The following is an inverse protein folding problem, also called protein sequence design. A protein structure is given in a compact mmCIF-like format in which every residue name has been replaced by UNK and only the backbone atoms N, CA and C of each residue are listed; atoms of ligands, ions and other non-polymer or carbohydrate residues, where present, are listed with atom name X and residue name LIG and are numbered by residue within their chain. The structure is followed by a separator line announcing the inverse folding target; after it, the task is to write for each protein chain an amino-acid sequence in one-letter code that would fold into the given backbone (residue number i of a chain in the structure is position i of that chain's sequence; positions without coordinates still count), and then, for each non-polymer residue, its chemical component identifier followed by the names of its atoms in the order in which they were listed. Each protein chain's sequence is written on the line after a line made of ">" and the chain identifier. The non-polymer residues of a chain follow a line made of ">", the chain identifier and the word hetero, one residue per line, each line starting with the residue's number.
data_IF_366454811475
#
_entry.id   IF_366454811475
#
_cell.length_a   1.000
_cell.length_b   1.000
_cell.length_c   1.000
_cell.angle_alpha   90.00
_cell.angle_beta   90.00
_cell.angle_gamma   90.00
#
_symmetry.space_group_name_H-M   'P 1'
#
loop_
_entity.id
_entity.type
_entity.pdbx_description
1 polymer ?
#
# COMPACT_ATOMS: atom_id res chain seq x y z
N UNK A 1 -68.90 -9.27 -0.19
CA UNK A 1 -67.57 -9.21 -1.12
C UNK A 1 -66.81 -8.19 -0.29
N UNK A 2 -65.70 -8.78 0.56
CA UNK A 2 -65.18 -8.42 1.63
C UNK A 2 -63.90 -7.15 1.41
N UNK A 3 -64.24 -5.82 1.99
CA UNK A 3 -63.27 -4.99 1.49
C UNK A 3 -61.92 -5.33 2.64
N UNK A 4 -61.95 -6.37 2.94
CA UNK A 4 -60.89 -6.54 4.12
C UNK A 4 -60.28 -7.38 3.61
N UNK A 5 -59.90 -8.20 2.26
CA UNK A 5 -59.19 -9.24 1.86
C UNK A 5 -57.89 -8.20 1.02
N UNK A 6 -58.37 -6.97 0.61
CA UNK A 6 -57.51 -5.88 -0.52
C UNK A 6 -56.61 -5.26 0.68
N UNK A 7 -56.68 -4.98 2.13
CA UNK A 7 -56.17 -4.25 2.51
C UNK A 7 -54.71 -5.31 3.08
N UNK A 8 -55.19 -7.03 2.92
CA UNK A 8 -53.79 -7.82 3.85
C UNK A 8 -53.12 -7.85 2.52
N UNK A 9 -53.70 -7.79 1.21
CA UNK A 9 -51.97 -7.97 -0.20
C UNK A 9 -51.25 -6.77 -0.05
N UNK A 10 -51.46 -5.28 -0.06
CA UNK A 10 -50.98 -4.49 -0.02
C UNK A 10 -50.06 -4.36 1.28
N UNK A 11 -50.23 -4.33 2.24
CA UNK A 11 -49.16 -4.84 3.54
C UNK A 11 -48.11 -5.44 3.35
N UNK A 12 -47.95 -6.77 2.38
CA UNK A 12 -47.11 -7.16 1.51
C UNK A 12 -45.71 -7.01 0.61
N UNK A 13 -46.29 -5.60 0.61
CA UNK A 13 -45.45 -4.76 -0.63
C UNK A 13 -44.44 -3.97 0.37
N UNK A 14 -44.34 -3.67 1.22
CA UNK A 14 -43.30 -3.18 2.23
C UNK A 14 -41.70 -3.82 2.17
N UNK A 15 -41.56 -4.32 0.83
CA UNK A 15 -40.40 -4.34 1.29
C UNK A 15 -39.31 -3.38 1.54
N UNK A 16 -39.27 -3.70 2.94
CA UNK A 16 -38.24 -2.04 3.47
C UNK A 16 -36.91 -2.32 2.82
N UNK A 17 -36.53 -1.48 2.22
CA UNK A 17 -35.00 -1.27 1.97
C UNK A 17 -33.97 -2.46 2.98
N UNK A 18 -33.48 -3.09 2.88
CA UNK A 18 -32.71 -3.65 3.83
C UNK A 18 -31.48 -2.57 3.82
N UNK A 19 -31.30 -1.60 4.79
CA UNK A 19 -30.32 -0.25 4.86
C UNK A 19 -29.30 -1.47 5.16
N UNK A 20 -28.98 -1.85 4.46
CA UNK A 20 -27.22 -2.35 4.90
C UNK A 20 -26.41 -1.31 5.86
N UNK A 21 -26.36 -1.35 6.78
CA UNK A 21 -25.55 -0.20 7.17
C UNK A 21 -24.10 -1.61 7.39
N UNK A 22 -23.11 -0.51 6.96
CA UNK A 22 -22.12 -0.83 6.50
C UNK A 22 -20.82 -1.63 7.99
N UNK A 23 -20.63 -2.66 8.10
CA UNK A 23 -19.68 -2.68 9.24
C UNK A 23 -18.41 -1.71 9.40
N UNK A 24 -18.00 -1.34 10.19
CA UNK A 24 -16.52 -0.99 11.08
C UNK A 24 -15.80 -1.55 11.66
N UNK A 25 -14.65 -2.01 11.04
CA UNK A 25 -14.06 -2.53 11.93
C UNK A 25 -12.64 -1.61 12.72
N UNK A 26 -12.35 -1.29 13.75
CA UNK A 26 -11.62 -0.19 14.13
C UNK A 26 -10.58 -0.63 14.60
N UNK A 27 -10.09 -1.72 14.33
CA UNK A 27 -8.44 -2.23 15.34
C UNK A 27 -7.60 -2.42 14.14
N UNK A 28 -7.96 -2.56 12.73
CA UNK A 28 -7.12 -3.14 11.28
C UNK A 28 -6.09 -2.27 11.44
N UNK A 29 -4.67 -2.49 11.44
CA UNK A 29 -3.67 -2.01 10.68
C UNK A 29 -3.17 -1.72 9.56
N UNK A 30 -3.57 -0.51 9.21
CA UNK A 30 -2.68 -0.01 7.89
C UNK A 30 -1.07 0.34 7.98
N UNK A 31 -0.32 -0.08 7.11
CA UNK A 31 1.23 0.43 7.10
C UNK A 31 1.84 0.31 5.83
N UNK A 32 2.32 0.84 5.53
CA UNK A 32 3.34 1.14 3.93
C UNK A 32 3.77 -0.27 3.98
N UNK A 33 4.09 -0.57 3.04
CA UNK A 33 4.90 -1.77 2.35
C UNK A 33 6.67 -1.33 2.58
N UNK A 34 6.76 -0.29 2.15
CA UNK A 34 8.70 -0.63 2.72
C UNK A 34 8.28 1.33 3.41
N UNK A 35 9.31 1.42 4.72
CA UNK A 35 9.73 2.37 5.37
C UNK A 35 10.36 3.58 4.32
N UNK A 36 11.18 3.15 3.33
CA UNK A 36 12.39 3.59 2.51
C UNK A 36 11.53 3.81 1.00
N UNK A 37 10.19 4.35 1.10
CA UNK A 37 9.40 4.93 -0.38
C UNK A 37 9.30 5.89 -0.26
N UNK A 38 11.16 6.69 0.47
CA UNK A 38 11.56 8.39 0.28
C UNK A 38 12.11 8.87 -0.80
N UNK A 39 11.90 8.11 -2.01
CA UNK A 39 11.66 8.87 -3.57
C UNK A 39 10.66 8.38 -4.72
N UNK A 40 9.13 7.98 -3.76
CA UNK A 40 8.29 7.67 -4.53
C UNK A 40 7.15 8.63 -4.49
N UNK A 41 6.77 8.81 -5.69
CA UNK A 41 5.60 9.47 -6.08
C UNK A 41 3.85 9.38 -5.74
N UNK A 42 4.32 8.36 -4.80
CA UNK A 42 2.84 7.17 -5.09
C UNK A 42 3.75 6.22 -3.61
N UNK A 43 1.86 6.51 -2.65
CA UNK A 43 1.88 5.27 -1.62
C UNK A 43 2.27 3.80 -1.91
N UNK A 44 2.69 3.15 -1.38
CA UNK A 44 2.85 1.60 -1.68
C UNK A 44 2.19 1.01 -0.39
N UNK A 45 0.88 0.15 -0.15
CA UNK A 45 0.62 -0.10 1.12
C UNK A 45 0.96 -1.56 0.94
N UNK A 46 0.75 -2.14 2.80
CA UNK A 46 0.93 -3.58 2.91
C UNK A 46 -0.51 -4.19 2.18
N UNK A 47 -0.92 -5.05 2.01
CA UNK A 47 -2.22 -5.71 1.61
C UNK A 47 -2.87 -6.06 2.94
N UNK A 48 -4.12 -5.90 2.44
CA UNK A 48 -5.68 -6.25 3.63
C UNK A 48 -5.41 -7.80 4.03
N UNK A 49 -4.00 -8.36 4.28
CA UNK A 49 -4.20 -9.65 4.67
C UNK A 49 -4.90 -9.87 5.55
N UNK A 50 -6.15 -10.76 5.89
CA UNK A 50 -7.19 -11.54 6.84
C UNK A 50 -7.70 -10.52 7.58
N UNK A 51 -8.14 -9.46 6.89
CA UNK A 51 -8.90 -8.23 7.09
C UNK A 51 -10.54 -8.28 6.69
N UNK A 52 -10.57 -9.90 5.79
CA UNK A 52 -12.08 -9.59 4.92
C UNK A 52 -12.37 -11.14 6.27
N UNK A 53 -11.34 -12.01 6.66
CA UNK A 53 -11.62 -12.92 7.41
C UNK A 53 -12.25 -12.20 9.21
N UNK A 54 -11.50 -10.74 9.11
CA UNK A 54 -12.07 -10.35 10.47
C UNK A 54 -13.32 -9.56 10.55
N UNK A 55 -14.13 -9.03 9.01
CA UNK A 55 -15.15 -8.55 9.38
C UNK A 55 -16.24 -9.54 8.87
N UNK A 56 -16.01 -11.22 8.76
CA UNK A 56 -16.89 -12.04 8.57
C UNK A 56 -17.04 -12.71 10.27
N UNK A 57 -15.39 -12.39 10.73
CA UNK A 57 -16.09 -12.51 12.15
C UNK A 57 -17.09 -11.71 12.87
N UNK A 58 -16.71 -10.13 12.54
CA UNK A 58 -17.53 -9.30 13.52
C UNK A 58 -18.86 -9.15 13.26
N UNK A 59 -19.78 -9.23 11.94
CA UNK A 59 -20.56 -9.07 11.68
C UNK A 59 -21.23 -9.35 10.01
N UNK A 60 -20.22 -9.09 9.10
CA UNK A 60 -20.79 -9.45 7.73
C UNK A 60 -21.20 -10.34 7.16
N UNK A 61 -22.72 -10.69 6.90
CA UNK A 61 -23.04 -11.29 6.06
C UNK A 61 -22.52 -12.06 4.88
N UNK A 62 -22.54 -13.53 4.96
CA UNK A 62 -21.62 -14.42 3.72
C UNK A 62 -22.76 -14.71 2.53
N UNK A 63 -24.06 -14.14 2.68
CA UNK A 63 -24.92 -13.52 1.70
C UNK A 63 -24.46 -12.41 1.00
N UNK A 64 -24.04 -11.69 0.92
CA UNK A 64 -23.65 -10.77 0.89
C UNK A 64 -22.37 -10.09 0.29
N UNK A 65 -21.49 -10.56 0.98
CA UNK A 65 -19.69 -10.69 1.25
C UNK A 65 -19.26 -11.97 -0.05
N UNK A 66 -19.32 -11.97 -0.96
CA UNK A 66 -18.73 -13.75 -1.62
C UNK A 66 -17.27 -13.03 -1.84
N UNK A 67 -16.54 -13.94 -1.36
CA UNK A 67 -14.93 -13.15 -1.56
C UNK A 67 -14.95 -13.30 -2.90
N UNK A 68 -15.32 -14.36 -3.69
CA UNK A 68 -14.60 -14.15 -5.62
C UNK A 68 -15.04 -12.98 -6.15
N UNK A 69 -16.46 -12.66 -6.00
CA UNK A 69 -17.08 -11.17 -6.44
C UNK A 69 -16.77 -10.25 -5.81
N UNK A 70 -16.47 -9.96 -4.52
CA UNK A 70 -16.08 -8.59 -3.86
C UNK A 70 -14.89 -8.01 -4.41
N UNK A 71 -14.50 -6.67 -3.90
CA UNK A 71 -13.77 -6.19 -3.92
C UNK A 71 -12.97 -5.15 -2.84
N UNK A 72 -11.70 -5.35 -2.57
CA UNK A 72 -11.62 -4.13 -1.65
C UNK A 72 -10.71 -3.01 -2.60
N UNK A 73 -11.58 -1.77 -2.37
CA UNK A 73 -11.11 -0.28 -2.67
C UNK A 73 -10.19 0.22 -1.54
N UNK A 74 -9.61 1.36 -1.83
CA UNK A 74 -8.94 1.99 -0.85
C UNK A 74 -9.21 3.24 -0.98
N UNK A 75 -9.88 3.74 -0.23
CA UNK A 75 -9.75 5.42 -0.33
C UNK A 75 -9.08 6.17 0.15
N UNK A 76 -9.06 7.34 0.18
CA UNK A 76 -7.80 8.12 0.47
C UNK A 76 -8.66 9.51 0.31
N UNK A 77 -7.87 10.12 1.83
CA UNK A 77 -8.53 11.45 2.57
C UNK A 77 -6.75 11.88 1.95
N UNK A 78 -6.80 13.72 1.92
CA UNK A 78 -5.89 14.39 2.14
C UNK A 78 -6.17 15.13 3.20
N UNK A 79 -4.71 15.63 3.73
CA UNK A 79 -5.11 16.47 5.25
C UNK A 79 -5.03 17.81 4.46
N UNK A 80 -6.32 18.26 5.27
CA UNK A 80 -6.99 19.38 4.81
C UNK A 80 -7.53 19.73 3.87
N UNK A 81 -8.32 18.83 3.10
CA UNK A 81 -9.32 18.32 2.55
C UNK A 81 -10.65 17.49 2.88
N UNK A 82 -11.87 18.11 2.88
CA UNK A 82 -12.78 17.19 3.21
C UNK A 82 -13.44 16.11 2.19
N UNK A 83 -12.71 16.17 1.19
CA UNK A 83 -13.34 15.35 -0.09
C UNK A 83 -12.72 13.60 0.46
N UNK A 84 -13.31 12.71 0.07
CA UNK A 84 -12.86 11.55 -0.21
C UNK A 84 -12.54 10.73 -1.54
N UNK A 85 -11.74 10.10 -1.46
CA UNK A 85 -11.15 9.87 -3.00
C UNK A 85 -11.03 8.20 -3.05
N UNK A 86 -10.97 8.04 -4.02
CA UNK A 86 -11.03 6.46 -4.13
C UNK A 86 -9.10 5.82 -5.33
N UNK A 87 -8.89 4.87 -5.04
CA UNK A 87 -7.56 4.47 -5.89
C UNK A 87 -8.42 3.99 -6.85
N UNK A 88 -7.80 4.52 -8.44
CA UNK A 88 -8.53 3.63 -9.59
C UNK A 88 -8.21 2.21 -9.22
N UNK A 89 -9.74 1.20 -9.27
CA UNK A 89 -9.51 -0.27 -9.64
C UNK A 89 -9.36 -0.81 -8.19
N UNK A 90 -10.43 -1.92 -8.76
CA UNK A 90 -10.22 -2.90 -6.97
C UNK A 90 -9.30 -3.53 -7.02
N UNK A 91 -9.21 -4.04 -5.38
CA UNK A 91 -7.99 -4.96 -5.16
C UNK A 91 -8.85 -6.49 -4.95
N UNK A 92 -8.26 -7.72 -5.57
CA UNK A 92 -8.37 -8.88 -5.10
C UNK A 92 -7.98 -8.73 -3.89
N UNK A 93 -9.20 -9.43 -2.87
CA UNK A 93 -9.32 -9.46 -1.57
C UNK A 93 -8.37 -11.24 -1.20
N UNK A 94 -7.02 -10.82 -0.40
CA UNK A 94 -6.00 -11.89 -0.17
C UNK A 94 -6.55 -12.84 0.68
N UNK A 95 -6.52 -13.99 0.76
CA UNK A 95 -6.97 -14.80 1.52
C UNK A 95 -5.61 -14.95 3.04
N UNK A 96 -6.15 -15.62 3.88
CA UNK A 96 -5.52 -15.36 5.34
C UNK A 96 -4.32 -16.83 5.50
N UNK A 97 -4.18 -17.75 4.82
CA UNK A 97 -3.04 -18.47 4.97
C UNK A 97 -2.56 -19.32 3.85
N UNK A 98 -1.26 -19.98 4.32
CA UNK A 98 -0.52 -19.94 5.51
C UNK A 98 -0.16 -18.74 6.16
N UNK A 99 0.23 -18.11 7.08
CA UNK A 99 1.46 -17.34 7.36
C UNK A 99 1.86 -16.10 6.49
N UNK A 100 1.42 -15.25 6.08
CA UNK A 100 1.64 -14.66 4.28
C UNK A 100 3.12 -13.87 5.26
N UNK A 101 4.39 -14.89 4.56
CA UNK A 101 5.60 -14.14 5.31
C UNK A 101 6.30 -13.49 3.90
N UNK A 102 5.86 -12.31 4.24
CA UNK A 102 6.54 -11.72 3.23
C UNK A 102 8.05 -11.58 2.31
N UNK A 103 8.83 -12.28 3.17
CA UNK A 103 9.99 -12.58 2.78
C UNK A 103 10.29 -13.77 1.95
N UNK A 104 9.04 -14.89 1.88
CA UNK A 104 8.55 -16.04 0.87
C UNK A 104 8.07 -15.53 -0.15
N UNK A 105 7.57 -14.46 -0.95
CA UNK A 105 6.39 -14.09 -1.72
C UNK A 105 7.64 -14.29 -2.85
N UNK A 106 7.12 -14.67 -4.11
CA UNK A 106 8.45 -14.61 -5.18
C UNK A 106 7.79 -13.35 -6.07
N UNK A 107 6.39 -12.18 -5.81
CA UNK A 107 6.59 -11.21 -6.13
C UNK A 107 5.33 -10.43 -4.99
N UNK A 108 6.26 -9.13 -5.01
CA UNK A 108 5.47 -8.46 -3.58
C UNK A 108 3.58 -7.87 -4.15
N UNK A 109 2.92 -8.81 -3.28
CA UNK A 109 1.94 -7.98 -3.89
C UNK A 109 1.84 -6.86 -3.13
N UNK A 110 0.97 -5.86 -3.36
CA UNK A 110 1.22 -4.81 -3.13
C UNK A 110 -0.31 -3.81 -3.84
N UNK A 111 -0.20 -3.05 -2.57
CA UNK A 111 -1.48 -1.61 -3.29
C UNK A 111 -0.59 -0.25 -3.34
N UNK A 112 -0.93 -0.13 -5.02
CA UNK A 112 -0.03 1.03 -5.28
C UNK A 112 -1.46 1.87 -5.19
N UNK A 113 -1.11 2.77 -4.24
CA UNK A 113 -2.05 4.24 -4.16
C UNK A 113 -1.19 4.99 -5.80
N UNK A 114 -1.94 4.85 -6.56
CA UNK A 114 -1.47 5.25 -7.79
C UNK A 114 -1.25 6.79 -8.18
N UNK A 115 -0.36 7.56 -8.98
CA UNK A 115 -0.44 9.02 -9.06
C UNK A 115 -1.68 9.67 -9.23
N UNK A 116 -2.76 8.75 -9.69
CA UNK A 116 -4.12 9.46 -9.43
C UNK A 116 -5.02 9.02 -8.93
N UNK A 117 -5.81 9.73 -8.16
CA UNK A 117 -7.27 9.17 -7.07
C UNK A 117 -8.24 9.99 -7.46
N UNK A 118 -9.46 9.24 -7.69
CA UNK A 118 -10.54 9.82 -8.44
C UNK A 118 -11.94 10.34 -6.94
N UNK A 119 -12.55 11.09 -7.30
CA UNK A 119 -13.60 11.37 -6.05
C UNK A 119 -14.22 10.22 -6.31
N UNK A 120 -14.99 9.82 -4.76
CA UNK A 120 -15.75 9.03 -4.87
C UNK A 120 -17.39 9.17 -5.58
N UNK A 121 -17.67 9.97 -5.59
CA UNK A 121 -18.50 10.94 -6.51
C UNK A 121 -18.38 10.23 -8.24
N UNK A 122 -17.20 10.06 -8.34
CA UNK A 122 -16.79 9.82 -9.88
C UNK A 122 -16.61 11.46 -10.48
N UNK A 123 -16.76 12.64 -10.16
CA UNK A 123 -16.62 13.75 -10.95
C UNK A 123 -15.55 14.34 -11.01
N UNK A 124 -14.35 13.56 -10.84
CA UNK A 124 -13.09 14.41 -11.17
C UNK A 124 -11.78 12.93 -10.63
N UNK A 125 -10.52 13.51 -11.52
CA UNK A 125 -9.51 12.41 -11.48
C UNK A 125 -8.52 13.55 -10.98
N UNK A 126 -7.90 13.54 -9.25
CA UNK A 126 -6.73 14.23 -8.42
C UNK A 126 -5.22 13.37 -8.84
N UNK A 127 -4.32 14.31 -9.27
CA UNK A 127 -3.20 13.65 -9.07
C UNK A 127 -3.02 13.55 -7.30
N UNK A 128 -2.01 12.26 -7.26
CA UNK A 128 -1.73 12.40 -5.41
C UNK A 128 -0.18 13.61 -5.32
N UNK A 129 -0.76 14.58 -4.96
CA UNK A 129 0.60 15.40 -4.83
C UNK A 129 1.39 14.96 -3.73
N UNK A 130 3.09 15.31 -4.11
CA UNK A 130 4.33 15.34 -3.05
C UNK A 130 3.76 15.97 -1.97
N UNK A 131 4.76 15.97 -1.43
CA UNK A 131 4.52 17.27 0.58
C UNK A 131 3.17 17.15 0.90
N UNK A 132 2.22 16.35 0.97
CA UNK A 132 0.80 16.52 1.13
C UNK A 132 1.08 15.34 2.07
N UNK A 133 -0.02 15.25 2.73
CA UNK A 133 -0.22 14.01 4.10
C UNK A 133 -1.77 13.18 3.86
N UNK A 134 -1.80 11.77 3.50
CA UNK A 134 -2.91 11.32 3.33
C UNK A 134 -3.07 10.11 4.12
N UNK A 135 -4.80 9.87 4.74
CA UNK A 135 -5.59 8.76 5.28
C UNK A 135 -5.80 8.54 4.40
N UNK A 136 -5.71 6.42 4.74
CA UNK A 136 -6.28 5.63 3.92
C UNK A 136 -7.05 5.12 4.70
N UNK A 137 -8.00 4.21 3.95
CA UNK A 137 -8.55 3.10 4.61
C UNK A 137 -9.31 2.38 4.04
N UNK A 138 -9.39 0.93 3.64
CA UNK A 138 -9.95 -0.40 3.63
C UNK A 138 -11.22 -0.46 3.41
N UNK A 139 -11.86 -0.08 2.00
CA UNK A 139 -13.87 -0.69 2.36
C UNK A 139 -13.67 -2.21 1.28
N UNK A 140 -14.58 -2.68 1.54
CA UNK A 140 -15.16 -3.61 1.35
C UNK A 140 -16.69 -3.32 0.10
N UNK A 141 -16.87 -3.57 -0.86
CA UNK A 141 -17.38 -3.86 -1.77
C UNK A 141 -18.20 -5.01 -2.44
N UNK A 142 -19.25 -5.20 -2.75
CA UNK A 142 -20.21 -6.38 -3.20
C UNK A 142 -20.12 -6.72 -4.82
N UNK A 143 -20.73 -7.29 -5.45
CA UNK A 143 -20.59 -7.02 -6.48
C UNK A 143 -21.22 -6.35 -7.60
N UNK A 144 -22.15 -5.94 -6.95
CA UNK A 144 -23.23 -4.84 -6.81
C UNK A 144 -23.09 -3.26 -6.74
N UNK A 145 -21.28 -3.14 -6.13
CA UNK A 145 -21.02 -2.02 -6.17
C UNK A 145 -21.49 -1.16 -4.43
N UNK A 146 -21.76 -2.21 -3.89
CA UNK A 146 -22.56 -1.37 -2.55
C UNK A 146 -21.40 -1.80 -1.35
N UNK A 147 -20.91 -0.39 -0.61
CA UNK A 147 -20.48 -0.74 0.40
C UNK A 147 -20.75 -1.42 1.68
N UNK A 148 -20.22 -2.81 1.79
CA UNK A 148 -20.56 -3.94 2.59
C UNK A 148 -20.09 -3.16 4.60
N UNK A 149 -18.34 -2.82 4.57
CA UNK A 149 -17.70 -2.77 5.35
C UNK A 149 -16.58 -1.82 5.04
N UNK A 150 -16.06 -1.17 6.03
CA UNK A 150 -14.82 -0.57 6.11
C UNK A 150 -13.99 -0.16 7.44
N UNK A 151 -12.82 -0.27 7.19
CA UNK A 151 -12.07 0.42 8.62
C UNK A 151 -11.71 1.70 9.09
N UNK A 152 -11.20 1.66 10.01
CA UNK A 152 -10.70 3.42 10.54
C UNK A 152 -10.02 3.54 9.66
N UNK A 153 -9.55 4.97 9.25
CA UNK A 153 -8.55 5.62 9.13
C UNK A 153 -7.34 5.42 9.78
N UNK A 154 -6.68 5.35 8.53
CA UNK A 154 -4.83 5.26 9.34
C UNK A 154 -4.40 6.60 10.01
N UNK A 155 -3.39 6.69 10.31
CA UNK A 155 -2.64 7.40 10.79
C UNK A 155 -2.18 7.68 9.47
N UNK A 156 -2.16 9.64 9.36
CA UNK A 156 -1.53 10.17 8.37
C UNK A 156 -0.21 9.55 7.56
N UNK A 157 0.26 9.54 6.51
CA UNK A 157 1.16 8.76 5.54
C UNK A 157 1.35 10.38 4.67
N UNK A 158 2.62 10.77 4.79
CA UNK A 158 3.68 11.74 3.87
C UNK A 158 4.17 11.19 3.00
N UNK A 159 3.78 12.13 2.00
CA UNK A 159 4.33 11.27 0.66
C UNK A 159 5.64 12.77 0.56
N UNK A 160 7.00 12.54 0.09
CA UNK A 160 8.22 12.84 0.26
C UNK A 160 8.02 14.29 -0.41
N UNK A 161 8.23 15.76 0.40
CA UNK A 161 9.06 16.86 -0.32
C UNK A 161 9.78 16.21 -1.77
N UNK A 162 9.23 16.75 -2.99
CA UNK A 162 10.31 17.22 -3.92
C UNK A 162 10.80 18.57 -3.74
N UNK A 163 12.21 18.16 -3.60
CA UNK A 163 12.65 19.43 -3.30
C UNK A 163 12.29 20.95 -4.68
N UNK A 164 11.60 21.67 -4.02
CA UNK A 164 10.98 22.94 -4.32
C UNK A 164 12.57 23.17 -5.76
N UNK A 165 13.95 23.27 -5.68
CA UNK A 165 14.60 23.21 -7.13
C UNK A 165 15.88 21.86 -6.67
N UNK A 166 16.50 21.59 -8.72
CA UNK A 166 16.92 20.58 -8.50
C UNK A 166 18.02 20.61 -7.80
N UNK A 167 18.43 21.42 -7.33
CA UNK A 167 20.05 21.91 -6.55
C UNK A 167 19.86 20.97 -5.34
N UNK A 168 18.26 20.95 -4.24
CA UNK A 168 18.21 20.61 -3.57
C UNK A 168 18.26 18.98 -3.63
N UNK A 169 17.84 18.22 -4.75
CA UNK A 169 17.45 16.43 -5.10
C UNK A 169 19.60 15.92 -4.32
N UNK A 170 19.56 15.78 -3.60
CA UNK A 170 20.35 14.75 -2.75
C UNK A 170 20.53 13.61 -3.74
N UNK A 171 20.99 13.82 -4.79
CA UNK A 171 21.37 12.76 -6.00
C UNK A 171 22.97 12.02 -5.67
N UNK A 172 23.25 12.03 -4.47
CA UNK A 172 24.08 11.11 -3.99
C UNK A 172 23.36 9.81 -3.84
N UNK A 173 23.33 9.01 -4.72
CA UNK A 173 23.69 7.58 -4.76
C UNK A 173 24.85 7.21 -4.28
N UNK A 174 24.74 7.33 -2.43
CA UNK A 174 26.47 6.68 -1.78
C UNK A 174 26.82 4.86 -2.61
N UNK A 175 26.58 5.11 -3.58
CA UNK A 175 26.95 3.84 -4.11
C UNK A 175 28.61 4.38 -4.69
N UNK A 176 29.30 3.80 -3.80
CA UNK A 176 30.96 3.66 -4.01
C UNK A 176 31.76 3.67 -4.91
N UNK A 177 32.25 5.25 -5.24
CA UNK A 177 32.85 5.46 -6.50
C UNK A 177 33.58 4.98 -6.78
N UNK A 178 33.54 3.96 -8.17
CA UNK A 178 34.88 3.50 -8.73
C UNK A 178 36.03 3.80 -8.44
N UNK A 179 36.46 5.18 -8.20
CA UNK A 179 37.49 5.40 -7.91
C UNK A 179 38.23 5.26 -6.45
N UNK A 180 37.19 4.62 -5.74
CA UNK A 180 37.81 3.96 -4.73
C UNK A 180 38.07 2.74 -4.63
N UNK A 181 37.53 2.03 -5.65
CA UNK A 181 38.16 0.46 -5.81
C UNK A 181 39.24 0.59 -6.96
N UNK A 182 39.53 1.85 -7.71
CA UNK A 182 41.01 2.13 -8.92
C UNK A 182 41.96 2.07 -7.75
N UNK A 183 42.22 3.31 -6.88
CA UNK A 183 43.06 3.28 -5.26
C UNK A 183 42.85 1.78 -4.86
N UNK A 184 41.70 1.24 -4.10
CA UNK A 184 42.68 0.56 -3.57
C UNK A 184 43.18 -0.83 -4.30
N UNK A 185 42.87 -0.74 -5.91
CA UNK A 185 44.28 -1.78 -6.39
C UNK A 185 45.09 -1.47 -6.83
N UNK A 186 45.40 -0.30 -6.81
CA UNK A 186 46.52 0.74 -6.79
C UNK A 186 47.50 0.60 -5.93
N UNK A 187 46.76 0.51 -4.77
CA UNK A 187 47.40 0.50 -3.49
C UNK A 187 48.12 -1.13 -3.16
N UNK A 188 46.89 -2.03 -3.27
CA UNK A 188 47.70 -3.39 -3.17
C UNK A 188 48.49 -3.79 -4.48
N UNK A 189 48.61 -3.19 -5.63
CA UNK A 189 49.95 -4.11 -6.24
C UNK A 189 50.88 -3.11 -6.30
N UNK A 190 51.04 -1.90 -5.60
CA UNK A 190 52.32 -1.40 -5.15
C UNK A 190 52.63 -1.85 -4.01
N UNK A 191 52.00 -2.12 -2.83
CA UNK A 191 52.68 -2.64 -1.73
C UNK A 191 52.94 -4.34 -1.94
N UNK A 192 52.36 -5.05 -2.95
CA UNK A 192 52.82 -6.25 -3.54
C UNK A 192 54.19 -5.92 -4.44
N UNK A 193 54.39 -5.22 -5.50
CA UNK A 193 55.68 -4.87 -5.20
C UNK A 193 57.06 -4.69 -4.28
N UNK A 194 56.77 -3.53 -3.58
CA UNK A 194 57.46 -3.26 -2.06
C UNK A 194 57.63 -4.62 -1.52
N UNK A 195 56.89 -5.65 -1.26
CA UNK A 195 56.88 -6.94 -0.58
C UNK A 195 57.91 -7.78 -1.02
N UNK A 196 57.61 -7.89 -2.65
CA UNK A 196 58.65 -8.56 -3.13
C UNK A 196 59.97 -7.92 -3.37
N UNK A 197 59.89 -6.57 -3.45
CA UNK A 197 61.58 -5.81 -3.41
C UNK A 197 61.95 -6.01 -2.35
N UNK A 198 61.43 -5.90 -1.17
CA UNK A 198 62.33 -6.28 0.16
C UNK A 198 62.45 -7.93 0.01
N UNK A 199 61.65 -8.78 -0.25
CA UNK A 199 62.02 -10.32 -0.03
C UNK A 199 63.91 -10.57 -1.24
N UNK A 200 63.55 -10.02 -2.47
CA UNK A 200 64.35 -9.94 -2.98
C UNK A 200 66.19 -9.84 -2.32
N UNK A 201 65.80 -8.40 -1.85
CA UNK A 201 66.88 -7.63 -0.91
C UNK A 201 67.42 -8.53 0.20
N UNK A 202 66.32 -9.06 0.71
CA UNK A 202 66.58 -10.07 2.03
C UNK A 202 67.24 -11.33 1.50
N UNK A 203 66.75 -12.00 0.74
CA UNK A 203 66.86 -12.90 -0.05
C UNK A 203 68.63 -13.02 -0.69
N UNK A 204 69.01 -11.58 -1.64
CA UNK A 204 69.94 -11.94 -1.70
C UNK A 204 71.39 -11.44 -1.14
N UNK A 205 70.49 -10.71 0.84
CA UNK A 205 71.35 -10.82 1.81
C UNK A 205 70.91 -12.03 2.57
N UNK A 206 71.17 -13.64 2.27
CA UNK A 206 71.72 -14.50 2.70
C UNK A 206 72.86 -15.48 2.14
N UNK A 207 73.62 -15.37 2.74
CA UNK A 207 75.11 -16.15 2.39
C UNK A 207 74.96 -17.63 2.56
#
# INVERSE_FOLDING_TARGET
>A
MNKRLLLCVVSLLNVIPFHFQPVLLPNYKISLYSDSLRLSTVLWLRPAYCLFEEWQSDAVDLSVAIRKTSSIIVQVQIQGDNSTYIVQGGYVIPQCRPIFNELQATEPFVYQVGPNIELTDGKGVQLVLPNHSYKVRYVLYNAANTQIAFTNWSQPFQTRDIPTAPQDMNARLQGRSGGMVVITVLLSISMFCLLVGLAVVLGVKQP
#
